data_IF_926673341489
#
_entry.id   IF_926673341489
#
_cell.length_a   1.000
_cell.length_b   1.000
_cell.length_c   1.000
_cell.angle_alpha   90.00
_cell.angle_beta   90.00
_cell.angle_gamma   90.00
#
_symmetry.space_group_name_H-M   'P 1'
#
loop_
_entity.id
_entity.type
_entity.pdbx_description
1 polymer ?
#
# COMPACT_ATOMS: atom_id res chain seq x y z
N UNK A 1 -2.99 -20.96 -8.29
CA UNK A 1 -1.31 -20.52 -8.99
C UNK A 1 -1.37 -21.35 -10.22
N UNK A 2 -0.34 -20.49 -10.73
CA UNK A 2 -0.06 -21.13 -12.39
C UNK A 2 1.35 -22.36 -12.07
N UNK A 3 1.41 -23.21 -12.47
CA UNK A 3 2.56 -24.24 -12.47
C UNK A 3 3.80 -24.07 -12.75
N UNK A 4 4.06 -22.84 -13.56
CA UNK A 4 5.17 -21.83 -13.56
C UNK A 4 6.12 -20.45 -13.02
N UNK A 5 4.68 -20.79 -11.78
CA UNK A 5 5.27 -19.39 -10.40
C UNK A 5 5.86 -19.98 -9.18
N UNK A 6 5.96 -22.00 -9.22
CA UNK A 6 6.33 -22.39 -7.98
C UNK A 6 8.08 -22.22 -7.83
N UNK A 7 8.64 -22.81 -8.94
CA UNK A 7 9.97 -22.25 -8.55
C UNK A 7 10.22 -20.86 -8.33
N UNK A 8 9.78 -19.89 -8.88
CA UNK A 8 9.81 -18.21 -8.58
C UNK A 8 10.01 -18.12 -7.46
N UNK A 9 9.23 -18.57 -6.95
CA UNK A 9 8.52 -18.28 -5.41
C UNK A 9 9.68 -18.49 -4.38
N UNK A 10 10.09 -19.88 -4.49
CA UNK A 10 11.53 -20.42 -3.85
C UNK A 10 12.33 -19.81 -3.67
N UNK A 11 12.67 -19.07 -5.04
CA UNK A 11 13.75 -18.24 -5.53
C UNK A 11 13.79 -17.02 -4.73
N UNK A 12 12.45 -16.51 -4.99
CA UNK A 12 12.01 -15.35 -4.16
C UNK A 12 11.74 -15.17 -2.92
N UNK A 13 11.40 -16.03 -1.83
CA UNK A 13 11.67 -16.28 -0.39
C UNK A 13 13.14 -16.43 -0.36
N UNK A 14 13.90 -16.90 -0.93
CA UNK A 14 15.21 -17.32 -0.60
C UNK A 14 16.17 -15.48 -1.02
N UNK A 15 15.73 -14.72 -1.77
CA UNK A 15 16.18 -13.61 -2.23
C UNK A 15 15.60 -12.69 -0.51
N UNK A 16 14.35 -12.89 -0.13
CA UNK A 16 14.02 -11.88 0.73
C UNK A 16 14.48 -11.97 1.61
N UNK A 17 14.92 -13.10 2.03
CA UNK A 17 15.71 -13.57 3.28
C UNK A 17 17.42 -12.76 3.23
N UNK A 18 18.01 -11.95 2.00
CA UNK A 18 18.49 -11.22 2.44
C UNK A 18 18.59 -9.82 2.10
N UNK A 19 17.30 -9.55 3.32
CA UNK A 19 16.90 -8.21 3.64
C UNK A 19 17.43 -7.71 2.36
N UNK A 20 16.67 -7.71 1.09
CA UNK A 20 16.87 -6.93 0.10
C UNK A 20 16.26 -5.37 0.28
N UNK A 21 16.76 -4.22 -0.41
CA UNK A 21 16.67 -2.93 -0.06
C UNK A 21 15.91 -2.63 -1.42
N UNK A 22 15.38 -2.77 -2.45
CA UNK A 22 14.88 -2.87 -3.68
C UNK A 22 13.11 -2.91 -3.21
N UNK A 23 12.93 -1.68 -4.28
CA UNK A 23 11.48 -1.70 -4.25
C UNK A 23 10.54 -2.99 -4.84
N UNK A 24 9.63 -2.72 -4.28
CA UNK A 24 8.81 -4.16 -4.14
C UNK A 24 7.88 -4.05 -5.63
N UNK A 25 8.22 -3.41 -6.63
CA UNK A 25 8.13 -3.47 -8.05
C UNK A 25 9.28 -3.64 -8.51
N UNK A 26 10.79 -3.09 -8.31
CA UNK A 26 11.83 -4.01 -8.78
C UNK A 26 11.95 -5.50 -8.47
N UNK A 27 11.41 -6.03 -7.15
CA UNK A 27 11.30 -7.21 -7.10
C UNK A 27 10.64 -8.02 -7.83
N UNK A 28 8.85 -8.14 -8.13
CA UNK A 28 8.60 -8.32 -8.36
C UNK A 28 9.03 -8.45 -10.30
N UNK A 29 9.09 -7.47 -10.70
CA UNK A 29 9.89 -7.04 -11.97
C UNK A 29 11.11 -8.28 -12.28
N UNK A 30 12.18 -8.56 -11.41
CA UNK A 30 12.94 -9.41 -11.60
C UNK A 30 12.63 -10.81 -11.40
N UNK A 31 11.81 -11.35 -10.90
CA UNK A 31 10.90 -12.37 -10.61
C UNK A 31 9.48 -12.80 -11.34
N UNK A 32 9.34 -11.95 -12.71
CA UNK A 32 8.33 -12.18 -13.37
C UNK A 32 7.02 -12.46 -12.63
N UNK A 33 6.68 -11.79 -11.59
CA UNK A 33 5.33 -11.94 -10.18
C UNK A 33 4.76 -10.51 -9.88
N UNK A 34 3.78 -10.55 -9.51
CA UNK A 34 2.98 -9.38 -9.55
C UNK A 34 3.52 -8.61 -7.76
N UNK A 35 3.29 -7.27 -8.05
CA UNK A 35 3.92 -6.94 -6.64
C UNK A 35 2.61 -7.50 -5.46
N UNK A 36 1.63 -7.93 -5.63
CA UNK A 36 0.83 -8.76 -4.34
C UNK A 36 1.68 -10.08 -4.28
N UNK A 37 1.82 -10.51 -5.41
CA UNK A 37 2.88 -11.49 -4.60
C UNK A 37 4.08 -11.42 -4.08
N UNK A 38 4.84 -10.54 -4.57
CA UNK A 38 6.26 -10.46 -3.18
C UNK A 38 5.63 -10.08 -1.81
N UNK A 39 4.41 -9.35 -1.90
CA UNK A 39 3.90 -8.70 -0.23
C UNK A 39 3.76 -9.80 0.22
N UNK A 40 2.79 -10.76 -0.04
CA UNK A 40 2.40 -12.02 0.22
C UNK A 40 3.85 -12.45 1.36
N UNK A 41 4.61 -12.53 0.59
CA UNK A 41 6.12 -12.96 1.11
C UNK A 41 7.26 -12.61 2.14
N UNK A 42 6.78 -11.15 2.34
CA UNK A 42 7.32 -10.02 3.08
C UNK A 42 6.71 -10.42 4.24
N UNK A 43 7.22 -10.19 5.74
CA UNK A 43 7.40 -10.94 7.09
C UNK A 43 6.11 -9.75 7.81
N UNK A 44 6.24 -8.59 7.28
CA UNK A 44 5.45 -7.02 7.91
C UNK A 44 4.16 -6.62 6.94
N UNK A 45 3.59 -7.07 7.17
CA UNK A 45 2.71 -6.91 5.83
C UNK A 45 0.82 -7.67 6.50
N UNK A 46 -0.05 -7.20 6.36
CA UNK A 46 -1.08 -7.29 6.45
C UNK A 46 -2.40 -7.26 5.48
N UNK A 47 -2.56 -7.98 4.87
CA UNK A 47 -3.26 -7.79 3.78
C UNK A 47 -5.33 -8.19 3.98
N UNK A 48 -5.97 -7.56 3.44
CA UNK A 48 -7.40 -7.78 3.30
C UNK A 48 -8.05 -7.40 1.80
N UNK A 49 -9.32 -8.09 2.16
CA UNK A 49 -10.09 -7.66 0.50
C UNK A 49 -10.29 -6.10 0.63
N UNK A 50 -10.43 -5.80 -0.26
CA UNK A 50 -10.72 -4.25 -1.27
C UNK A 50 -11.91 -3.99 -1.12
N UNK A 51 -12.85 -4.71 -0.38
CA UNK A 51 -13.92 -4.30 -0.05
C UNK A 51 -13.77 -2.90 1.43
N UNK A 52 -12.29 -3.12 1.95
CA UNK A 52 -12.46 -2.29 3.04
C UNK A 52 -11.66 -1.04 2.73
N UNK A 53 -11.80 -0.59 1.17
CA UNK A 53 -11.19 1.13 0.76
C UNK A 53 -11.83 1.82 1.35
N UNK A 54 -13.42 1.70 1.42
CA UNK A 54 -14.03 3.28 2.25
C UNK A 54 -13.31 3.40 3.48
N UNK A 55 -13.91 2.50 4.33
CA UNK A 55 -13.00 1.85 5.75
C UNK A 55 -11.64 3.03 5.78
N UNK A 56 -10.65 1.97 5.26
CA UNK A 56 -9.29 2.68 5.32
C UNK A 56 -8.93 4.23 4.51
N UNK A 57 -9.50 4.51 3.74
CA UNK A 57 -9.68 5.58 3.10
C UNK A 57 -9.85 6.64 3.76
N UNK A 58 -10.90 6.07 4.62
CA UNK A 58 -11.66 7.28 5.99
C UNK A 58 -10.83 6.99 6.95
N UNK A 59 -9.95 6.45 7.33
CA UNK A 59 -9.06 6.11 8.64
C UNK A 59 -7.74 7.20 8.12
N UNK A 60 -7.19 7.09 6.89
CA UNK A 60 -6.29 7.64 6.42
C UNK A 60 -6.25 9.02 6.23
N UNK A 61 -7.52 9.63 6.16
CA UNK A 61 -8.07 11.16 5.90
C UNK A 61 -7.76 12.00 7.54
N UNK A 62 -7.28 10.85 8.31
CA UNK A 62 -7.28 11.14 9.82
C UNK A 62 -5.59 11.21 10.03
N UNK A 63 -4.48 10.87 9.63
CA UNK A 63 -3.77 10.89 9.76
C UNK A 63 -2.55 12.29 9.45
N UNK A 64 -3.41 13.34 8.93
CA UNK A 64 -2.48 14.60 9.11
C UNK A 64 -2.07 14.41 7.19
N UNK A 65 -0.69 15.06 7.66
CA UNK A 65 0.38 15.07 6.65
C UNK A 65 0.44 13.64 5.69
N UNK A 66 0.47 13.06 5.04
CA UNK A 66 1.06 11.39 4.25
C UNK A 66 1.71 12.01 2.99
N UNK A 67 2.51 10.79 2.45
CA UNK A 67 2.78 11.00 1.35
C UNK A 67 1.93 9.78 0.50
N UNK A 68 0.95 10.29 -0.54
CA UNK A 68 0.83 9.79 -1.65
C UNK A 68 1.48 9.75 -2.28
N UNK A 69 1.50 8.42 -3.34
CA UNK A 69 2.81 8.13 -4.42
C UNK A 69 1.73 7.23 -5.36
N UNK A 70 2.22 7.40 -6.58
CA UNK A 70 1.85 6.80 -7.62
C UNK A 70 3.22 6.50 -8.61
N UNK A 71 3.19 5.26 -9.05
CA UNK A 71 4.52 4.58 -9.96
C UNK A 71 3.76 3.81 -10.45
N UNK A 72 4.17 4.30 -12.29
CA UNK A 72 4.65 3.29 -12.63
C UNK A 72 5.74 2.93 -13.37
N UNK A 73 6.11 2.54 -14.56
CA UNK A 73 7.39 2.12 -15.24
C UNK A 73 7.58 3.41 -16.00
N UNK A 74 6.86 4.35 -16.49
CA UNK A 74 7.64 5.22 -16.69
C UNK A 74 7.82 7.38 -15.57
N UNK A 75 7.13 6.78 -14.83
CA UNK A 75 7.13 7.89 -13.47
C UNK A 75 6.45 7.40 -12.29
N UNK A 76 7.29 8.02 -11.44
CA UNK A 76 6.56 8.43 -9.83
C UNK A 76 6.24 9.88 -9.81
N UNK A 77 5.03 9.91 -8.85
CA UNK A 77 4.56 11.14 -8.30
C UNK A 77 4.31 10.76 -7.28
N UNK A 78 4.61 11.83 -6.27
CA UNK A 78 4.80 12.10 -5.22
C UNK A 78 3.72 13.50 -4.58
N UNK A 79 2.64 13.52 -3.47
CA UNK A 79 2.56 14.21 -2.87
C UNK A 79 2.49 14.42 -1.56
N UNK A 80 2.36 15.49 -1.25
CA UNK A 80 2.77 15.56 0.39
C UNK A 80 1.56 16.24 0.76
N UNK A 81 1.30 16.06 2.18
CA UNK A 81 -0.20 16.76 2.45
C UNK A 81 -1.00 15.61 3.51
N UNK A 82 -2.14 16.60 3.71
CA UNK A 82 -3.52 15.30 3.54
C UNK A 82 -4.48 14.77 3.25
N UNK A 83 -4.57 13.64 3.05
CA UNK A 83 -5.02 13.05 2.21
C UNK A 83 -7.03 13.37 2.16
N UNK A 84 -7.27 13.76 0.97
CA UNK A 84 -8.85 14.54 0.92
C UNK A 84 -9.35 12.98 1.07
N UNK A 85 -10.94 13.82 1.57
CA UNK A 85 -12.10 12.93 1.53
C UNK A 85 -12.41 12.85 0.29
N UNK A 86 -13.48 11.91 -0.07
CA UNK A 86 -14.66 11.76 -1.05
C UNK A 86 -15.54 11.02 -1.12
N UNK A 87 -15.87 10.69 -2.43
CA UNK A 87 -17.77 10.67 -2.29
C UNK A 87 -18.11 9.33 -3.38
N UNK A 88 -18.49 7.98 -3.39
CA UNK A 88 -18.69 7.71 -4.74
C UNK A 88 -19.67 8.25 -5.49
N UNK A 89 -19.24 8.41 -7.02
CA UNK A 89 -20.81 8.82 -8.05
C UNK A 89 -19.61 8.12 -9.49
N UNK A 90 -21.23 7.60 -10.63
CA UNK A 90 -20.93 7.44 -11.88
C UNK A 90 -19.55 6.17 -12.03
N UNK A 91 -19.50 5.19 -11.18
CA UNK A 91 -18.41 4.59 -11.03
C UNK A 91 -17.20 4.68 -10.34
N UNK A 92 -16.61 5.83 -9.62
CA UNK A 92 -15.52 6.17 -9.02
C UNK A 92 -16.18 7.18 -8.04
N UNK A 93 -14.60 6.63 -6.97
CA UNK A 93 -14.49 7.53 -5.97
C UNK A 93 -14.02 8.75 -6.15
N UNK A 94 -14.66 10.16 -5.63
CA UNK A 94 -13.76 11.42 -6.17
C UNK A 94 -13.68 11.74 -5.21
N UNK A 95 -12.32 12.03 -5.57
CA UNK A 95 -11.54 12.94 -4.18
C UNK A 95 -12.20 14.27 -4.00
N UNK A 96 -12.02 15.29 -3.07
CA UNK A 96 -12.82 16.32 -2.68
C UNK A 96 -11.67 17.12 -2.04
N UNK A 97 -10.27 17.43 -2.75
CA UNK A 97 -9.10 18.30 -2.04
C UNK A 97 -9.33 19.71 -2.16
N UNK A 98 -8.55 20.34 -1.37
CA UNK A 98 -8.60 21.37 -1.66
C UNK A 98 -7.39 22.07 -1.58
N UNK A 99 -6.27 21.23 -1.30
CA UNK A 99 -4.74 21.44 -0.91
C UNK A 99 -3.86 20.46 -2.78
N UNK A 100 -4.15 20.71 -3.46
CA UNK A 100 -3.59 20.08 -4.95
C UNK A 100 -4.14 18.67 -5.04
N UNK A 101 -3.90 17.82 -4.16
CA UNK A 101 -4.29 16.44 -4.49
C UNK A 101 -6.00 16.14 -4.70
N UNK A 102 -6.39 16.07 -5.75
CA UNK A 102 -7.35 15.72 -6.18
C UNK A 102 -8.08 14.53 -7.38
N UNK A 103 -8.92 14.24 -7.69
CA UNK A 103 -8.90 12.83 -8.77
C UNK A 103 -10.23 11.99 -8.39
N UNK A 104 -10.03 10.94 -9.49
CA UNK A 104 -11.22 10.08 -9.56
C UNK A 104 -10.14 8.68 -9.13
N UNK A 105 -11.11 7.75 -8.38
CA UNK A 105 -10.55 6.24 -8.27
C UNK A 105 -11.52 5.34 -8.80
N UNK A 106 -10.95 4.36 -9.45
CA UNK A 106 -11.89 3.55 -9.59
C UNK A 106 -12.07 2.46 -8.78
N UNK A 107 -12.45 2.80 -7.23
CA UNK A 107 -12.54 2.11 -6.06
C UNK A 107 -12.73 0.76 -5.76
N UNK A 108 -13.88 0.28 -7.27
CA UNK A 108 -13.99 -0.86 -7.64
C UNK A 108 -13.23 -1.85 -8.16
N UNK A 109 -12.23 -1.30 -8.87
CA UNK A 109 -10.93 -2.18 -8.84
C UNK A 109 -9.91 -2.69 -7.72
N UNK A 110 -10.16 -2.13 -6.92
CA UNK A 110 -9.16 -2.18 -5.63
C UNK A 110 -9.82 -3.78 -5.29
N UNK A 111 -8.66 -4.71 -5.48
CA UNK A 111 -9.16 -6.11 -5.11
C UNK A 111 -8.34 -6.33 -3.82
N UNK A 112 -6.99 -5.67 -3.58
CA UNK A 112 -6.39 -5.83 -1.85
C UNK A 112 -6.31 -5.14 -1.26
N UNK A 113 -5.90 -4.82 -0.15
CA UNK A 113 -5.26 -3.47 0.43
C UNK A 113 -4.13 -4.27 1.03
N UNK A 114 -3.14 -3.93 1.39
CA UNK A 114 -1.48 -4.14 1.84
C UNK A 114 -1.24 -3.41 2.98
N UNK A 115 -1.26 -3.12 3.98
CA UNK A 115 -0.26 -2.55 5.36
C UNK A 115 0.84 -3.47 5.24
N UNK A 116 2.13 -2.11 5.07
CA UNK A 116 3.43 -2.60 4.70
C UNK A 116 3.80 -1.89 5.87
N UNK A 117 4.90 -2.49 7.07
CA UNK A 117 5.79 -1.97 7.45
C UNK A 117 7.54 -2.92 7.03
N UNK A 118 8.03 -1.91 6.46
CA UNK A 118 9.29 -2.05 6.11
C UNK A 118 10.63 -1.22 5.48
N UNK A 119 11.78 -1.62 6.52
CA UNK A 119 12.90 -0.07 6.20
C UNK A 119 12.98 -0.49 4.75
N UNK A 120 13.24 0.90 4.18
CA UNK A 120 13.54 1.24 2.73
C UNK A 120 14.81 2.31 2.80
N UNK A 121 16.03 1.88 1.99
CA UNK A 121 16.85 2.89 2.06
C UNK A 121 17.52 3.25 3.48
N UNK A 122 17.54 2.35 4.54
CA UNK A 122 17.91 2.64 5.95
C UNK A 122 17.05 3.43 6.65
N UNK A 123 15.83 3.55 5.97
CA UNK A 123 14.85 4.20 7.01
C UNK A 123 13.55 3.41 7.16
N UNK A 124 12.62 3.45 8.51
CA UNK A 124 11.65 2.91 8.19
C UNK A 124 10.27 3.64 8.08
N UNK A 125 9.40 2.51 7.34
CA UNK A 125 8.23 3.22 6.71
C UNK A 125 7.08 1.91 6.59
N UNK A 126 6.11 2.99 7.11
CA UNK A 126 4.92 2.47 6.91
C UNK A 126 4.20 2.91 5.90
N UNK A 127 2.64 2.18 5.09
CA UNK A 127 2.64 2.11 3.98
C UNK A 127 1.34 1.45 3.72
N UNK A 128 0.10 1.89 3.00
CA UNK A 128 -1.13 1.27 2.69
C UNK A 128 -0.97 1.39 1.29
N UNK A 129 -1.48 0.43 0.87
CA UNK A 129 -1.31 -0.12 -1.03
C UNK A 129 -2.45 -0.35 -1.21
N UNK A 130 -3.05 0.03 -2.56
CA UNK A 130 -4.46 0.17 -3.00
C UNK A 130 -3.75 -0.79 -4.25
N UNK A 131 -4.56 -2.16 -4.07
CA UNK A 131 -3.87 -3.30 -5.14
C UNK A 131 -5.20 -3.94 -6.43
N UNK A 132 -4.92 -3.35 -7.45
CA UNK A 132 -5.68 -3.86 -8.28
C UNK A 132 -5.35 -5.36 -8.68
N UNK A 133 -6.37 -5.69 -9.61
CA UNK A 133 -7.04 -7.41 -10.19
C UNK A 133 -6.02 -7.87 -10.67
N UNK A 134 -5.08 -6.95 -11.13
CA UNK A 134 -3.77 -7.69 -11.78
C UNK A 134 -2.44 -7.43 -11.04
N UNK A 135 -2.46 -7.67 -9.65
CA UNK A 135 -1.86 -7.38 -8.34
C UNK A 135 -0.80 -6.16 -8.12
N UNK A 136 -0.74 -4.99 -9.02
CA UNK A 136 -0.23 -4.22 -9.58
C UNK A 136 -0.86 -3.05 -8.17
N UNK A 137 0.28 -1.86 -7.58
CA UNK A 137 -0.40 -0.78 -6.45
C UNK A 137 -0.90 0.31 -7.58
N UNK A 138 -2.01 0.31 -7.72
CA UNK A 138 -3.23 1.47 -7.70
C UNK A 138 -2.58 2.98 -7.31
N UNK A 139 -2.14 3.05 -6.10
CA UNK A 139 -1.49 3.91 -5.03
C UNK A 139 -1.08 3.15 -4.00
N UNK A 140 -0.20 4.45 -3.46
CA UNK A 140 0.26 4.28 -1.84
C UNK A 140 -0.07 5.41 -1.18
N UNK A 141 -0.15 5.01 0.15
CA UNK A 141 -0.50 6.57 1.04
C UNK A 141 0.74 5.80 2.12
N UNK A 142 2.00 6.30 2.44
CA UNK A 142 2.62 6.49 3.71
C UNK A 142 2.36 7.45 4.77
N UNK A 143 2.82 6.92 5.98
CA UNK A 143 2.61 7.58 6.97
C UNK A 143 3.91 8.68 6.87
N UNK A 144 3.64 9.89 7.20
CA UNK A 144 4.03 11.31 7.19
C UNK A 144 5.04 11.18 8.32
N UNK A 145 6.50 12.21 7.86
CA UNK A 145 7.77 11.73 9.05
C UNK A 145 7.49 13.42 9.62
N UNK A 146 8.01 13.57 10.62
CA UNK A 146 8.43 14.69 11.55
C UNK A 146 9.58 15.23 10.82
N UNK A 147 10.58 16.87 11.32
CA UNK A 147 11.14 17.82 11.17
C UNK A 147 12.47 16.49 11.28
N UNK A 148 12.55 15.84 11.94
CA UNK A 148 13.69 14.66 12.37
C UNK A 148 13.81 13.56 11.39
N UNK A 149 13.15 13.53 10.44
CA UNK A 149 12.53 12.46 9.36
C UNK A 149 12.36 11.02 9.98
N UNK A 150 11.50 10.83 11.32
CA UNK A 150 11.09 9.96 12.34
C UNK A 150 9.72 9.44 11.55
N UNK A 151 9.42 8.43 11.72
CA UNK A 151 7.85 8.19 11.27
C UNK A 151 7.06 8.92 12.52
N UNK A 152 6.06 9.94 11.97
CA UNK A 152 5.01 10.46 13.28
C UNK A 152 4.14 9.56 14.16
N UNK A 153 3.95 9.86 15.38
CA UNK A 153 4.11 8.59 16.00
C UNK A 153 2.48 7.90 16.44
N UNK A 154 1.56 9.04 16.02
CA UNK A 154 0.27 9.17 15.92
C UNK A 154 -0.07 8.64 15.15
N UNK A 155 -0.02 8.78 13.50
CA UNK A 155 -0.56 8.36 12.49
C UNK A 155 0.03 6.70 12.31
N UNK A 156 1.82 6.64 13.15
CA UNK A 156 1.98 5.30 13.21
C UNK A 156 1.23 4.15 13.78
N UNK A 157 0.80 4.74 15.04
CA UNK A 157 0.03 3.92 15.90
C UNK A 157 -1.47 3.21 15.66
N UNK A 158 -1.96 4.85 15.00
CA UNK A 158 -3.52 4.39 13.60
C UNK A 158 -2.83 3.29 12.87
N UNK A 159 -2.09 3.14 11.88
CA UNK A 159 -1.82 2.32 10.94
C UNK A 159 -1.69 1.15 11.55
N UNK A 160 -0.80 0.86 12.89
CA UNK A 160 -0.90 -0.17 13.39
C UNK A 160 -2.25 -1.19 14.06
N UNK A 161 -3.04 -0.27 14.61
CA UNK A 161 -4.59 -0.35 15.02
C UNK A 161 -5.38 -0.79 13.60
N UNK A 162 -5.20 -0.30 12.79
CA UNK A 162 -5.82 -0.58 11.69
C UNK A 162 -5.54 -1.72 10.88
N UNK A 163 -3.97 -2.15 10.94
CA UNK A 163 -3.81 -3.50 10.33
C UNK A 163 -4.10 -4.68 11.61
N UNK A 164 -3.95 -4.40 13.25
CA UNK A 164 -4.49 -5.35 13.72
C UNK A 164 -6.25 -5.94 13.35
N UNK A 165 -7.19 -4.41 13.42
CA UNK A 165 -8.19 -4.93 13.11
C UNK A 165 -8.51 -5.78 11.76
N UNK A 166 -7.63 -5.69 10.63
CA UNK A 166 -8.18 -5.67 9.06
C UNK A 166 -7.88 -7.61 9.11
N UNK A 167 -6.70 -7.54 10.17
CA UNK A 167 -5.95 -9.21 10.52
C UNK A 167 -7.23 -10.06 10.99
N UNK A 168 -8.16 -9.32 12.18
CA UNK A 168 -8.65 -10.12 13.00
C UNK A 168 -9.89 -10.25 12.26
N UNK A 169 -10.68 -9.36 10.76
CA UNK A 169 -11.84 -9.76 10.04
C UNK A 169 -11.85 -10.55 9.29
N UNK A 170 -10.60 -10.57 8.71
CA UNK A 170 -10.21 -12.02 7.90
C UNK A 170 -10.41 -13.26 8.14
N UNK A 171 -10.23 -13.36 9.96
CA UNK A 171 -9.95 -14.51 10.74
C UNK A 171 -11.69 -15.19 11.08
N UNK A 172 -12.56 -14.24 10.71
CA UNK A 172 -13.97 -14.63 11.42
C UNK A 172 -14.61 -14.88 9.86
N UNK A 173 -14.06 -15.26 8.64
CA UNK A 173 -14.81 -15.80 7.48
C UNK A 173 -14.60 -16.85 6.90
#
# INVERSE_FOLDING_TARGET
MHPEHQPRIAELDAFLSTAPTDTVEAIAQRFALSALDVLRHLPQVTLCDGNAFDRVWQTLTGWGDVTTLINNPDLILEFHGPLPGGAHRHGFFNLRGKGGLSGHIRAQRCRHIALVERPFMGMETASVWFINPEGQAMLKVFVGRDEQRRLREEPLAAFRALAQTLSTAGARA
#
